data_IF_011034584020
#
_entry.id   IF_011034584020
#
_cell.length_a   1.000
_cell.length_b   1.000
_cell.length_c   1.000
_cell.angle_alpha   90.00
_cell.angle_beta   90.00
_cell.angle_gamma   90.00
#
_symmetry.space_group_name_H-M   'P 1'
#
loop_
_entity.id
_entity.type
_entity.pdbx_description
1 polymer ?
#
# COMPACT_ATOMS: atom_id res chain seq x y z
N UNK A 1 -15.85 -13.83 -14.98
CA UNK A 1 -14.85 -12.86 -14.97
C UNK A 1 -13.89 -13.24 -16.34
N UNK A 2 -13.47 -12.85 -17.06
CA UNK A 2 -13.04 -13.56 -18.12
C UNK A 2 -11.39 -13.49 -17.61
N UNK A 3 -10.67 -14.72 -17.52
CA UNK A 3 -8.97 -14.66 -17.74
C UNK A 3 -8.41 -14.09 -18.96
N UNK A 4 -8.89 -13.38 -19.95
CA UNK A 4 -8.21 -13.02 -21.32
C UNK A 4 -8.40 -11.28 -20.94
N UNK A 5 -9.44 -11.01 -19.88
CA UNK A 5 -9.57 -9.80 -19.53
C UNK A 5 -8.25 -9.46 -18.62
N UNK A 6 -8.25 -10.00 -17.69
CA UNK A 6 -6.92 -10.10 -16.77
C UNK A 6 -5.85 -10.03 -17.36
N UNK A 7 -5.52 -10.95 -18.08
CA UNK A 7 -3.58 -11.14 -19.34
C UNK A 7 -3.83 -9.35 -19.95
N UNK A 8 -4.61 -9.32 -20.69
CA UNK A 8 -5.20 -7.84 -21.44
C UNK A 8 -4.80 -6.99 -20.21
N UNK A 9 -5.06 -6.78 -19.55
CA UNK A 9 -4.93 -5.76 -18.40
C UNK A 9 -3.79 -5.75 -18.09
N UNK A 10 -2.92 -6.79 -17.59
CA UNK A 10 -1.85 -6.97 -17.38
C UNK A 10 -0.55 -6.52 -18.37
N UNK A 11 -1.00 -6.68 -19.67
CA UNK A 11 0.01 -6.72 -20.87
C UNK A 11 -0.15 -4.97 -21.10
N UNK A 12 -1.08 -3.90 -20.90
CA UNK A 12 -1.61 -3.16 -21.18
C UNK A 12 -0.47 -2.04 -19.62
N UNK A 13 -0.79 -2.42 -17.95
CA UNK A 13 -0.40 -2.19 -17.32
C UNK A 13 1.16 -2.29 -17.25
N UNK A 14 1.94 -3.31 -17.59
CA UNK A 14 3.39 -3.71 -17.84
C UNK A 14 4.11 -3.01 -18.79
N UNK A 15 4.62 -2.50 -19.22
CA UNK A 15 5.70 -1.98 -20.57
C UNK A 15 6.63 -2.98 -20.47
N UNK A 16 6.69 -4.13 -19.86
CA UNK A 16 8.00 -5.33 -20.39
C UNK A 16 7.02 -6.02 -21.02
N UNK A 17 5.95 -5.95 -20.81
CA UNK A 17 5.04 -7.49 -21.59
C UNK A 17 4.73 -6.91 -22.90
N UNK A 18 5.55 -7.75 -23.87
CA UNK A 18 5.39 -7.92 -25.48
C UNK A 18 3.91 -8.14 -25.71
N UNK A 19 3.06 -9.29 -24.91
CA UNK A 19 1.77 -9.37 -26.19
C UNK A 19 1.06 -10.87 -24.82
N UNK A 20 0.23 -10.59 -25.03
CA UNK A 20 -0.88 -11.45 -23.94
C UNK A 20 -0.14 -12.85 -24.07
N UNK A 21 0.01 -13.62 -24.81
CA UNK A 21 0.08 -15.10 -24.69
C UNK A 21 1.60 -15.03 -23.78
N UNK A 22 2.74 -14.05 -23.71
CA UNK A 22 3.37 -14.14 -22.76
C UNK A 22 3.27 -13.62 -21.46
N UNK A 23 2.00 -13.17 -21.12
CA UNK A 23 1.46 -12.52 -19.85
C UNK A 23 0.59 -14.21 -19.23
N UNK A 24 -0.01 -15.04 -19.89
CA UNK A 24 -0.44 -15.98 -19.50
C UNK A 24 0.58 -17.27 -19.51
N UNK A 25 1.53 -17.28 -20.16
CA UNK A 25 2.50 -18.18 -19.91
C UNK A 25 3.77 -18.17 -18.58
N UNK A 26 4.24 -16.80 -18.70
CA UNK A 26 5.43 -16.86 -17.67
C UNK A 26 4.81 -15.84 -16.64
N UNK A 27 4.09 -14.45 -16.58
CA UNK A 27 3.66 -14.06 -15.26
C UNK A 27 3.03 -14.83 -14.47
N UNK A 28 3.68 -14.84 -13.08
CA UNK A 28 3.81 -14.90 -11.59
C UNK A 28 2.23 -14.78 -11.22
N UNK A 29 2.13 -13.05 -11.34
CA UNK A 29 0.67 -12.60 -11.38
C UNK A 29 -0.56 -13.22 -11.97
N UNK A 30 -0.57 -13.12 -13.17
CA UNK A 30 -1.70 -14.39 -13.75
C UNK A 30 -1.96 -15.26 -13.15
N UNK A 31 -0.22 -16.45 -13.28
CA UNK A 31 -0.60 -17.37 -12.42
C UNK A 31 -1.85 -17.38 -11.03
N UNK A 32 -0.90 -17.11 -10.35
CA UNK A 32 -1.93 -17.00 -9.14
C UNK A 32 -3.24 -16.58 -8.93
N UNK A 33 -3.99 -15.84 -9.79
CA UNK A 33 -5.04 -15.64 -10.14
C UNK A 33 -6.17 -16.75 -10.57
N UNK A 34 -5.33 -17.34 -11.31
CA UNK A 34 -6.32 -18.15 -12.08
C UNK A 34 -5.90 -19.61 -11.00
N UNK A 35 -4.86 -20.20 -9.80
CA UNK A 35 -5.10 -20.60 -9.03
C UNK A 35 -6.16 -20.10 -7.82
N UNK A 36 -6.18 -19.30 -7.84
CA UNK A 36 -7.19 -18.35 -6.27
C UNK A 36 -8.46 -18.98 -7.25
N UNK A 37 -8.99 -18.19 -8.32
CA UNK A 37 -10.00 -18.70 -8.67
C UNK A 37 -10.54 -20.03 -8.54
N UNK A 38 -9.63 -20.82 -8.93
CA UNK A 38 -10.20 -22.38 -8.61
C UNK A 38 -10.77 -22.93 -6.98
N UNK A 39 -9.49 -22.04 -6.53
CA UNK A 39 -9.38 -22.40 -5.06
C UNK A 39 -10.27 -21.51 -4.66
N UNK A 40 -11.23 -20.41 -4.82
CA UNK A 40 -12.04 -19.83 -4.05
C UNK A 40 -13.37 -20.36 -4.56
N UNK A 41 -13.54 -20.95 -5.50
CA UNK A 41 -14.41 -21.29 -5.93
C UNK A 41 -15.02 -23.19 -5.47
N UNK A 42 -13.57 -23.59 -5.20
CA UNK A 42 -14.09 -24.90 -4.59
C UNK A 42 -14.09 -24.36 -2.79
N UNK A 43 -13.49 -23.15 -2.21
CA UNK A 43 -14.05 -22.74 -0.42
C UNK A 43 -15.53 -22.45 -0.83
N UNK A 44 -16.01 -21.58 -1.08
CA UNK A 44 -17.88 -21.76 -1.65
C UNK A 44 -18.37 -22.74 -1.97
N UNK A 45 -17.64 -23.58 -2.05
CA UNK A 45 -18.39 -25.24 -2.36
C UNK A 45 -18.11 -25.90 -1.00
N UNK A 46 -17.85 -25.29 -0.06
CA UNK A 46 -17.51 -25.94 1.37
C UNK A 46 -16.21 -27.03 1.24
N UNK A 47 -15.34 -26.83 0.14
CA UNK A 47 -14.31 -27.77 0.07
C UNK A 47 -12.94 -27.38 0.72
N UNK A 48 -13.05 -27.17 1.70
CA UNK A 48 -11.66 -26.71 2.52
C UNK A 48 -10.30 -26.82 2.27
N UNK A 49 -10.60 -28.09 2.33
CA UNK A 49 -9.17 -28.55 2.25
C UNK A 49 -8.20 -28.63 1.02
N UNK A 50 -9.18 -28.79 0.08
CA UNK A 50 -8.99 -28.11 -1.67
C UNK A 50 -8.70 -27.70 -1.94
N UNK A 51 -9.43 -26.81 -1.82
CA UNK A 51 -9.02 -25.04 -1.51
C UNK A 51 -7.76 -24.48 -1.65
N UNK A 52 -7.41 -25.14 0.00
CA UNK A 52 -6.26 -24.95 0.99
C UNK A 52 -4.85 -25.16 0.25
N UNK A 53 -5.60 -26.94 -0.75
CA UNK A 53 -4.31 -27.70 -1.28
C UNK A 53 -3.83 -26.93 -2.37
N UNK A 54 -5.01 -26.57 -3.49
CA UNK A 54 -4.88 -25.16 -4.49
C UNK A 54 -4.01 -24.12 -4.07
N UNK A 55 -4.43 -23.48 -3.16
CA UNK A 55 -4.05 -22.53 -2.83
C UNK A 55 -2.05 -21.83 -2.54
N UNK A 56 -1.79 -23.12 -1.86
CA UNK A 56 -0.63 -23.69 -1.64
C UNK A 56 0.28 -24.19 -2.68
N UNK A 57 -0.67 -24.87 -3.57
CA UNK A 57 -0.06 -24.74 -4.78
C UNK A 57 0.73 -23.38 -5.58
N UNK A 58 -0.35 -23.03 -5.75
CA UNK A 58 -0.13 -21.52 -6.13
C UNK A 58 1.10 -20.97 -5.33
N UNK A 59 0.71 -20.61 -4.68
CA UNK A 59 1.97 -20.08 -3.70
C UNK A 59 3.38 -20.47 -3.92
N UNK A 60 3.52 -22.32 -3.87
CA UNK A 60 4.69 -22.01 -4.22
C UNK A 60 5.48 -22.39 -5.66
N UNK A 61 4.54 -21.79 -6.78
CA UNK A 61 4.90 -21.85 -8.24
C UNK A 61 5.20 -20.50 -7.94
N UNK A 62 4.27 -19.34 -7.24
CA UNK A 62 4.48 -18.37 -7.98
C UNK A 62 5.08 -16.91 -6.65
N UNK A 63 5.50 -18.11 -5.53
CA UNK A 63 5.48 -16.67 -4.41
C UNK A 63 4.87 -15.72 -3.80
N UNK A 64 3.44 -16.03 -4.23
CA UNK A 64 2.36 -15.21 -3.82
C UNK A 64 1.15 -16.52 -3.10
N UNK A 65 0.94 -15.45 -1.72
CA UNK A 65 0.03 -16.06 -1.05
C UNK A 65 -1.43 -15.38 -1.26
N UNK A 66 -2.48 -15.84 -1.05
CA UNK A 66 -3.64 -15.64 -1.54
C UNK A 66 -4.75 -16.70 -0.90
N UNK A 67 -4.93 -16.25 -0.11
CA UNK A 67 -6.37 -17.51 0.85
C UNK A 67 -7.52 -17.30 -0.08
N UNK A 68 -7.91 -18.98 -0.04
CA UNK A 68 -9.04 -19.31 -0.97
C UNK A 68 -10.26 -18.27 -0.65
N UNK A 69 -10.40 -18.23 0.64
CA UNK A 69 -11.57 -16.97 1.58
C UNK A 69 -11.91 -15.50 0.52
N UNK A 70 -10.46 -15.06 0.18
CA UNK A 70 -10.39 -13.77 -0.06
C UNK A 70 -11.51 -13.42 -1.30
N UNK A 71 -11.65 -12.22 -1.25
CA UNK A 71 -12.62 -11.64 -2.11
C UNK A 71 -11.75 -10.52 -3.45
N UNK A 72 -12.23 -10.88 -4.56
CA UNK A 72 -10.94 -10.57 -5.80
C UNK A 72 -11.70 -9.96 -6.67
N UNK A 73 -11.93 -8.77 -7.15
CA UNK A 73 -12.61 -8.08 -8.22
C UNK A 73 -11.94 -7.72 -9.48
N UNK A 74 -12.29 -7.49 -10.69
CA UNK A 74 -11.64 -7.73 -11.57
C UNK A 74 -10.59 -7.20 -12.46
N UNK A 75 -9.63 -7.23 -12.65
CA UNK A 75 -8.15 -6.24 -13.53
C UNK A 75 -7.50 -6.08 -12.23
N UNK A 76 -7.17 -7.49 -11.78
CA UNK A 76 -6.21 -6.75 -10.53
C UNK A 76 -4.58 -6.73 -11.04
N UNK A 77 -3.93 -6.18 -11.26
CA UNK A 77 -2.68 -6.18 -11.36
C UNK A 77 -1.25 -6.54 -10.29
N UNK A 78 -0.89 -7.44 -10.69
CA UNK A 78 0.12 -7.93 -9.53
C UNK A 78 1.36 -7.70 -10.13
N UNK A 79 2.38 -6.86 -10.05
CA UNK A 79 3.62 -6.58 -9.56
C UNK A 79 4.47 -7.87 -9.63
N UNK A 80 5.47 -8.38 -9.77
CA UNK A 80 6.34 -9.03 -9.74
C UNK A 80 5.94 -9.99 -8.43
N UNK A 81 5.23 -9.53 -7.25
CA UNK A 81 3.94 -10.95 -6.90
C UNK A 81 4.77 -11.51 -5.47
N UNK A 82 6.15 -11.97 -5.73
CA UNK A 82 6.84 -12.19 -4.87
C UNK A 82 6.84 -11.75 -3.06
N UNK A 83 6.70 -13.01 -2.21
CA UNK A 83 6.19 -12.40 -1.27
C UNK A 83 4.95 -11.34 -1.00
N UNK A 84 4.04 -11.76 -1.52
CA UNK A 84 2.70 -10.86 -1.20
C UNK A 84 1.82 -11.99 -0.66
N UNK A 85 0.83 -11.32 0.34
CA UNK A 85 -0.11 -12.82 1.20
C UNK A 85 -1.25 -11.33 1.88
N UNK A 86 -2.54 -12.40 0.76
CA UNK A 86 -3.63 -11.77 1.23
C UNK A 86 -4.40 -12.46 2.25
N UNK A 87 -4.90 -12.15 3.41
CA UNK A 87 -5.71 -13.18 4.16
C UNK A 87 -7.02 -13.98 3.78
N UNK A 88 -7.79 -14.28 5.09
CA UNK A 88 -8.74 -15.12 4.48
C UNK A 88 -9.93 -14.45 3.89
N UNK A 89 -10.39 -12.88 4.77
CA UNK A 89 -11.19 -11.32 4.67
C UNK A 89 -10.77 -10.59 4.44
N UNK A 90 -9.73 -10.49 3.09
CA UNK A 90 -9.63 -9.83 2.33
C UNK A 90 -10.36 -9.42 1.04
N UNK A 91 -10.75 -8.56 1.02
CA UNK A 91 -11.60 -7.46 -0.33
C UNK A 91 -10.48 -6.79 -1.05
N UNK A 92 -10.50 -7.18 -2.09
CA UNK A 92 -10.15 -6.18 -3.54
C UNK A 92 -11.00 -5.97 -4.28
N UNK A 93 -11.02 -4.52 -4.67
CA UNK A 93 -12.37 -4.02 -5.41
C UNK A 93 -11.57 -3.98 -7.07
N UNK A 94 -11.99 -3.71 -8.15
CA UNK A 94 -11.80 -3.40 -9.57
C UNK A 94 -10.39 -2.79 -9.72
N UNK A 95 -9.52 -2.85 -10.87
CA UNK A 95 -8.87 -2.28 -11.52
C UNK A 95 -7.52 -1.56 -10.70
N UNK A 96 -7.23 -3.32 -9.32
CA UNK A 96 -6.24 -2.13 -8.24
C UNK A 96 -4.83 -2.58 -8.75
N UNK A 97 -3.75 -2.36 -8.27
CA UNK A 97 -2.28 -2.33 -8.46
C UNK A 97 -1.69 -2.87 -7.16
N UNK A 98 -1.21 -3.95 -7.15
CA UNK A 98 -0.21 -4.75 -5.88
C UNK A 98 0.92 -5.04 -6.06
N UNK A 99 1.52 -4.40 -5.27
CA UNK A 99 3.65 -5.07 -5.83
C UNK A 99 3.67 -5.77 -4.78
N UNK A 100 5.18 -6.26 -4.92
CA UNK A 100 5.43 -6.95 -4.48
C UNK A 100 5.31 -7.01 -2.76
N UNK A 101 5.73 -8.01 -1.83
CA UNK A 101 6.02 -7.65 -0.52
C UNK A 101 4.72 -7.38 0.27
N UNK A 102 3.88 -6.75 -0.50
CA UNK A 102 2.86 -6.25 0.05
C UNK A 102 2.19 -7.24 1.30
N UNK A 103 1.50 -7.45 2.31
CA UNK A 103 0.52 -8.47 2.76
C UNK A 103 -0.87 -7.35 3.37
N UNK A 104 -1.94 -7.97 2.98
CA UNK A 104 -2.79 -7.29 3.41
C UNK A 104 -3.85 -8.47 4.67
N UNK A 105 -2.63 -8.04 5.85
CA UNK A 105 -2.91 -9.07 6.80
C UNK A 105 -4.22 -9.01 7.75
N UNK A 106 -4.40 -9.37 9.01
CA UNK A 106 -5.24 -9.54 9.87
C UNK A 106 -4.55 -9.61 11.29
N UNK A 107 -5.34 -8.92 11.91
CA UNK A 107 -5.04 -8.63 13.74
C UNK A 107 -4.88 -9.58 14.34
N UNK A 108 -5.04 -10.97 13.80
CA UNK A 108 -4.77 -12.40 15.05
C UNK A 108 -5.60 -12.79 16.04
N UNK A 109 -6.78 -11.08 16.47
CA UNK A 109 -7.58 -11.62 17.59
C UNK A 109 -8.78 -12.04 17.43
N UNK A 110 -9.17 -11.67 16.14
CA UNK A 110 -10.74 -11.57 15.56
C UNK A 110 -11.61 -13.15 14.68
N UNK A 111 -12.42 -13.44 14.89
CA UNK A 111 -12.77 -14.92 13.86
C UNK A 111 -13.19 -14.61 12.57
N UNK A 112 -14.17 -13.08 12.57
CA UNK A 112 -14.89 -12.28 11.65
C UNK A 112 -13.96 -11.73 10.46
N UNK A 113 -14.99 -10.61 9.97
CA UNK A 113 -13.80 -9.69 9.30
C UNK A 113 -12.78 -9.10 9.93
N UNK A 114 -11.49 -9.42 9.42
CA UNK A 114 -10.14 -9.23 10.40
C UNK A 114 -8.91 -8.72 9.24
N UNK A 115 -9.11 -8.60 8.05
CA UNK A 115 -8.30 -8.30 7.03
C UNK A 115 -9.11 -6.62 6.01
N UNK A 116 -7.85 -6.78 5.75
CA UNK A 116 -8.72 -5.31 4.94
C UNK A 116 -9.76 -5.48 3.92
N UNK A 117 -10.20 -4.09 3.54
CA UNK A 117 -10.79 -4.01 2.16
C UNK A 117 -9.94 -2.93 1.71
N UNK A 118 -10.11 -3.06 0.11
CA UNK A 118 -9.28 -1.79 -0.81
C UNK A 118 -10.63 -2.06 -1.46
N UNK A 119 -10.89 -0.27 -2.14
CA UNK A 119 -11.76 0.01 -3.03
C UNK A 119 -11.56 -0.48 -4.08
N UNK A 120 -12.22 0.44 -5.25
CA UNK A 120 -11.94 0.29 -6.89
C UNK A 120 -10.52 1.37 -7.34
N UNK A 121 -9.12 0.95 -7.94
CA UNK A 121 -8.32 1.54 -8.28
C UNK A 121 -7.64 2.37 -7.32
N UNK A 122 -7.26 1.10 -6.36
CA UNK A 122 -6.39 1.56 -5.42
C UNK A 122 -4.66 0.87 -5.56
N UNK A 123 -3.46 1.67 -5.21
CA UNK A 123 -2.38 1.15 -5.59
C UNK A 123 -2.13 1.01 -4.40
N UNK A 124 -1.18 -0.05 -4.41
CA UNK A 124 -0.28 -0.60 -2.92
C UNK A 124 0.63 -0.90 -3.55
N UNK A 125 1.82 0.41 -2.62
CA UNK A 125 3.36 0.14 -3.35
C UNK A 125 4.01 -0.81 -2.46
N UNK A 126 4.99 -1.22 -2.63
CA UNK A 126 5.96 -2.35 -2.55
C UNK A 126 5.91 -2.28 -1.29
N UNK A 127 6.47 -3.44 -0.63
CA UNK A 127 6.54 -4.06 0.70
C UNK A 127 5.95 -3.24 1.72
N UNK A 128 4.34 -3.07 1.05
CA UNK A 128 3.60 -1.50 2.25
C UNK A 128 3.07 -3.02 3.16
N UNK A 129 2.40 -3.02 4.04
CA UNK A 129 1.66 -3.47 5.22
C UNK A 129 0.53 -3.03 5.43
N UNK A 130 -0.26 -3.55 5.06
CA UNK A 130 -2.03 -3.22 5.69
C UNK A 130 -2.23 -3.88 6.51
N UNK A 131 -2.57 -3.90 8.07
CA UNK A 131 -3.26 -4.59 8.77
C UNK A 131 -4.48 -4.30 9.73
N UNK A 132 -5.07 -5.48 9.95
CA UNK A 132 -6.15 -4.97 10.27
C UNK A 132 -7.64 -4.74 9.73
N UNK A 133 -9.13 -4.75 10.11
CA UNK A 133 -10.04 -4.65 9.01
C UNK A 133 -10.19 -3.16 8.62
N UNK A 134 -9.28 -2.64 8.13
CA UNK A 134 -9.04 -1.49 7.65
C UNK A 134 -9.96 -1.40 6.16
N UNK A 135 -10.60 -0.11 6.05
CA UNK A 135 -10.70 0.44 4.57
C UNK A 135 -9.65 1.27 4.21
N UNK A 136 -9.24 1.09 2.61
CA UNK A 136 -8.79 2.08 1.84
C UNK A 136 -9.65 2.31 0.81
N UNK A 137 -10.27 3.75 0.48
CA UNK A 137 -11.06 3.96 -0.55
C UNK A 137 -10.52 4.02 -1.35
N UNK A 138 -11.55 4.08 -2.42
CA UNK A 138 -11.35 4.27 -4.27
C UNK A 138 -10.21 5.22 -4.40
N UNK A 139 -9.11 4.85 -5.39
CA UNK A 139 -8.90 5.98 -6.38
C UNK A 139 -7.46 6.26 -5.52
N UNK A 140 -6.81 5.90 -4.38
CA UNK A 140 -6.31 5.82 -3.02
C UNK A 140 -4.79 5.11 -3.77
N UNK A 141 -3.79 5.99 -3.54
CA UNK A 141 -2.11 5.36 -3.59
C UNK A 141 -1.40 5.37 -2.14
N UNK A 142 -0.75 4.33 -1.89
CA UNK A 142 0.11 3.79 -0.76
C UNK A 142 1.40 3.69 -1.31
N UNK A 143 2.46 4.34 -0.41
CA UNK A 143 3.51 4.93 -0.82
C UNK A 143 4.50 3.34 -0.46
N UNK A 144 5.35 3.01 -0.75
CA UNK A 144 6.18 2.09 -1.21
C UNK A 144 6.44 1.65 0.84
N UNK A 145 7.20 0.41 1.72
CA UNK A 145 7.05 0.85 2.81
C UNK A 145 6.31 0.88 3.97
N UNK A 146 5.19 1.81 3.62
CA UNK A 146 4.06 1.68 4.56
C UNK A 146 3.35 1.26 5.53
N UNK A 147 3.12 1.41 6.54
CA UNK A 147 2.09 0.26 7.61
C UNK A 147 1.58 1.40 7.66
N UNK A 148 0.11 0.39 7.29
CA UNK A 148 -1.43 1.09 6.96
C UNK A 148 -2.33 0.24 7.75
N UNK A 149 -2.70 1.15 9.11
CA UNK A 149 -2.83 1.23 10.58
C UNK A 149 -4.54 1.17 10.82
N UNK A 150 -5.33 2.26 10.20
CA UNK A 150 -6.54 2.96 9.77
C UNK A 150 -7.23 2.87 8.48
N UNK A 151 -8.36 3.13 8.44
CA UNK A 151 -9.02 3.89 7.35
C UNK A 151 -8.38 4.86 6.50
N UNK A 152 -8.56 4.88 5.37
CA UNK A 152 -7.58 5.57 4.57
C UNK A 152 -9.29 6.49 3.32
N UNK A 153 -9.34 7.47 3.50
CA UNK A 153 -10.29 7.68 2.33
C UNK A 153 -10.25 8.11 1.12
N UNK A 154 -11.26 7.98 0.35
CA UNK A 154 -11.19 8.10 -1.13
C UNK A 154 -10.37 9.39 -2.14
N UNK A 155 -9.19 8.45 -2.68
CA UNK A 155 -8.75 10.06 -3.93
C UNK A 155 -7.44 10.47 -3.04
N UNK A 156 -6.73 9.67 -1.78
CA UNK A 156 -5.80 10.07 -1.26
C UNK A 156 -4.27 9.21 -1.42
N UNK A 157 -3.00 10.29 -0.94
CA UNK A 157 -2.15 9.23 -1.00
C UNK A 157 -1.30 8.88 0.38
N UNK A 158 -1.03 8.02 0.65
CA UNK A 158 -0.95 8.04 2.56
C UNK A 158 0.84 7.31 2.17
N UNK A 159 1.37 7.60 2.68
CA UNK A 159 2.78 7.10 2.88
C UNK A 159 3.46 7.00 4.64
N UNK A 160 4.40 6.25 5.00
CA UNK A 160 5.17 6.06 6.46
C UNK A 160 4.63 4.85 6.74
N UNK A 161 5.27 5.00 8.22
CA UNK A 161 5.27 4.28 8.98
C UNK A 161 4.79 4.75 10.78
N UNK A 162 3.63 4.79 11.34
CA UNK A 162 2.70 4.46 10.51
C UNK A 162 2.23 5.48 9.15
N UNK A 163 1.38 4.72 8.29
CA UNK A 163 0.62 5.84 7.17
C UNK A 163 0.27 6.76 7.41
N UNK A 164 0.57 8.17 6.81
CA UNK A 164 -0.47 9.35 6.66
C UNK A 164 -0.76 9.96 5.70
N UNK A 165 -1.79 10.55 5.73
CA UNK A 165 -2.25 10.81 4.58
C UNK A 165 -1.84 12.13 4.16
N UNK A 166 -0.91 12.54 3.20
CA UNK A 166 0.04 13.65 2.44
C UNK A 166 -0.86 14.06 1.56
N UNK A 167 -1.86 14.13 0.40
CA UNK A 167 -2.70 14.52 -0.39
C UNK A 167 -3.91 13.80 -0.34
N UNK A 168 -4.88 14.71 -0.77
CA UNK A 168 -6.44 14.57 -1.01
C UNK A 168 -6.83 15.02 -2.28
N UNK A 169 -7.77 14.58 -2.89
CA UNK A 169 -8.09 15.12 -4.54
C UNK A 169 -7.12 14.95 -5.07
N UNK A 170 -6.07 13.61 -5.31
CA UNK A 170 -5.52 13.70 -6.45
C UNK A 170 -5.65 13.99 -7.93
N UNK A 171 -6.05 15.24 -8.22
CA UNK A 171 -5.70 15.37 -9.90
C UNK A 171 -5.90 14.40 -11.07
N UNK A 172 -6.29 13.60 -11.55
CA UNK A 172 -6.41 13.66 -13.04
C UNK A 172 -5.87 12.51 -13.23
N UNK A 173 -5.16 11.05 -12.37
CA UNK A 173 -4.54 9.81 -12.86
C UNK A 173 -5.04 9.13 -12.37
N UNK A 174 -5.77 7.95 -12.72
CA UNK A 174 -6.05 7.42 -11.60
C UNK A 174 -5.04 6.40 -11.13
N UNK A 175 -4.58 6.28 -9.80
CA UNK A 175 -3.88 6.02 -9.17
C UNK A 175 -3.35 4.36 -9.26
N UNK A 176 -4.18 3.94 -9.59
CA UNK A 176 -3.88 2.13 -10.35
C UNK A 176 -2.91 2.36 -11.78
N UNK A 177 -3.08 2.68 -12.55
CA UNK A 177 -2.50 2.74 -13.74
C UNK A 177 -1.01 3.85 -13.63
N UNK A 178 -1.16 4.57 -13.00
CA UNK A 178 0.16 5.31 -12.60
C UNK A 178 0.76 4.45 -11.83
N UNK A 179 2.00 3.99 -12.18
CA UNK A 179 3.09 2.89 -11.71
C UNK A 179 4.25 3.54 -11.03
N UNK A 180 4.53 4.73 -11.17
CA UNK A 180 5.72 5.57 -10.36
C UNK A 180 5.46 5.91 -9.06
N UNK A 181 6.21 5.40 -8.18
CA UNK A 181 6.60 5.06 -6.60
C UNK A 181 7.56 6.22 -6.52
N UNK A 182 8.14 6.88 -7.40
CA UNK A 182 9.35 7.67 -6.63
C UNK A 182 8.99 9.31 -6.25
N UNK A 183 8.16 9.93 -6.43
CA UNK A 183 8.01 11.14 -6.40
C UNK A 183 6.75 11.12 -5.55
N UNK A 184 6.77 10.54 -3.96
CA UNK A 184 6.25 10.37 -2.87
C UNK A 184 6.76 11.51 -1.86
N UNK A 185 6.16 12.30 -0.82
CA UNK A 185 6.85 13.20 0.24
C UNK A 185 7.10 12.07 1.15
N UNK A 186 8.19 12.77 1.31
CA UNK A 186 9.31 12.16 2.74
C UNK A 186 8.49 13.11 3.80
N UNK A 187 7.56 12.14 4.60
CA UNK A 187 6.63 13.04 6.16
C UNK A 187 8.10 12.80 6.89
N UNK A 188 8.67 12.50 7.38
CA UNK A 188 9.82 12.31 8.33
C UNK A 188 10.80 13.46 7.89
N UNK A 189 11.31 13.63 6.60
CA UNK A 189 11.78 14.85 6.43
C UNK A 189 11.24 16.42 6.62
N UNK A 190 10.06 16.12 6.61
CA UNK A 190 8.94 17.44 6.23
C UNK A 190 8.81 17.78 7.94
N UNK A 191 8.57 16.83 8.62
CA UNK A 191 8.40 16.94 10.26
C UNK A 191 10.28 17.68 10.90
N UNK A 192 11.20 17.18 10.45
CA UNK A 192 12.10 17.17 11.20
C UNK A 192 12.21 18.65 10.47
N UNK A 193 12.03 19.44 9.63
CA UNK A 193 12.31 20.59 8.91
C UNK A 193 11.12 21.38 9.90
N UNK A 194 10.25 21.11 9.86
CA UNK A 194 9.27 21.88 10.52
C UNK A 194 10.12 21.96 12.11
N UNK A 195 10.35 20.95 12.78
CA UNK A 195 10.79 20.95 14.46
C UNK A 195 12.06 21.78 14.20
N UNK A 196 13.14 21.88 13.25
CA UNK A 196 13.91 22.58 13.09
C UNK A 196 13.94 23.92 12.93
N UNK A 197 12.61 24.37 12.21
CA UNK A 197 12.63 26.05 12.12
C UNK A 197 11.86 26.46 13.34
N UNK A 198 10.78 25.65 14.18
CA UNK A 198 10.73 25.87 15.57
C UNK A 198 11.28 25.80 16.58
N UNK A 199 12.81 25.09 16.61
CA UNK A 199 13.55 24.96 17.59
C UNK A 199 14.39 26.48 16.97
N UNK A 200 14.91 26.82 16.33
CA UNK A 200 15.53 27.87 15.68
C UNK A 200 14.82 29.02 16.03
N UNK A 201 13.40 29.25 15.84
CA UNK A 201 12.69 30.43 16.50
C UNK A 201 12.97 30.32 18.35
N UNK A 202 12.95 29.21 18.70
CA UNK A 202 12.68 29.20 20.15
C UNK A 202 14.30 29.80 20.67
N UNK A 203 15.40 29.36 20.38
CA UNK A 203 16.77 29.59 20.93
C UNK A 203 16.57 31.08 20.40
N UNK A 204 16.14 31.53 18.97
CA UNK A 204 16.50 33.14 18.89
C UNK A 204 15.61 33.93 20.06
N UNK A 205 14.46 33.52 20.55
CA UNK A 205 13.91 34.01 20.89
C UNK A 205 14.33 33.98 22.95
N UNK A 206 15.29 32.56 23.28
CA UNK A 206 15.68 32.91 24.81
C UNK A 206 17.30 33.64 24.52
N UNK A 207 17.61 33.93 23.43
CA UNK A 207 18.84 34.53 23.28
C UNK A 207 18.62 35.79 23.09
N UNK A 208 17.22 36.06 22.92
CA UNK A 208 16.70 38.17 23.19
C UNK A 208 16.62 38.13 24.84
N UNK A 209 16.07 37.39 25.49
CA UNK A 209 15.51 37.08 26.82
C UNK A 209 16.72 37.31 27.32
N UNK A 210 18.31 37.29 27.05
CA UNK A 210 19.12 37.14 28.35
C UNK A 210 19.56 38.85 28.60
N UNK A 211 19.64 38.52 29.76
CA UNK A 211 19.97 40.43 31.10
C UNK A 211 21.58 41.00 30.37
N UNK A 212 21.45 41.92 30.24
CA UNK A 212 22.57 41.85 29.64
C UNK A 212 23.51 41.67 31.06
N UNK A 213 24.93 41.19 30.34
CA UNK A 213 26.04 41.14 31.41
C UNK A 213 26.47 41.93 32.03
N UNK A 214 27.40 41.61 32.90
CA UNK A 214 28.09 42.77 34.05
C UNK A 214 28.47 43.55 32.69
N UNK A 215 29.45 43.16 32.15
CA UNK A 215 30.64 43.99 31.36
C UNK A 215 29.26 45.28 30.14
N UNK A 216 28.55 44.52 30.16
CA UNK A 216 27.88 45.41 29.12
C UNK A 216 26.87 46.80 29.64
N UNK A 217 26.40 46.68 30.97
CA UNK A 217 26.06 47.40 31.57
C UNK A 217 27.32 48.37 32.32
N UNK A 218 28.18 47.86 32.64
CA UNK A 218 29.48 48.78 32.74
C UNK A 218 29.91 49.47 32.01
N UNK A 219 29.68 49.27 30.37
CA UNK A 219 29.80 49.92 29.11
C UNK A 219 28.79 51.07 28.90
N UNK A 220 27.61 51.13 29.60
CA UNK A 220 26.74 51.77 29.41
C UNK A 220 26.78 52.86 30.43
N UNK A 221 27.86 52.92 31.69
CA UNK A 221 27.14 53.87 32.54
C UNK A 221 28.70 54.76 32.18
N UNK A 222 29.50 54.75 31.12
CA UNK A 222 30.70 55.34 31.13
C UNK A 222 30.45 56.53 29.84
N UNK A 223 29.27 56.29 29.12
CA UNK A 223 28.80 57.33 27.76
C UNK A 223 27.86 58.30 28.79
#
# INVERSE_FOLDING_TARGET
>A
MGLLEDARNIQRKDPAARNVLEVILLYPGFHILVYHRIAHWLYQHKRFFLARWVSQHGRRRTGIEIHPGATIGRCLFIDHGMGIVFGETCEIGDNCTIYHGVTLGGTGKDTGKRHPTLGNNVLIGAGTKVLGPVYIGDNSRIGAGSVVLRNLPANCTAVGVPAEVVRINNKAVNPADDLDQQDLPDIVAQRLTDLDRRLGALENAAQGDTPPTAAQLAARQKS
#
